data_IF_451612855523
#
_entry.id   IF_451612855523
#
_cell.length_a   1.000
_cell.length_b   1.000
_cell.length_c   1.000
_cell.angle_alpha   90.00
_cell.angle_beta   90.00
_cell.angle_gamma   90.00
#
_symmetry.space_group_name_H-M   'P 1'
#
loop_
_entity.id
_entity.type
_entity.pdbx_description
1 polymer ?
#
# COMPACT_ATOMS: atom_id res chain seq x y z
N UNK A 1 -10.66 -5.23 -4.28
CA UNK A 1 -10.84 -6.52 -4.57
C UNK A 1 -11.52 -6.69 -6.28
N UNK A 2 -10.94 -7.92 -6.67
CA UNK A 2 -11.39 -8.47 -8.14
C UNK A 2 -10.47 -7.54 -9.20
N UNK A 3 -9.46 -6.93 -9.52
CA UNK A 3 -9.12 -5.80 -10.43
C UNK A 3 -7.80 -6.82 -10.94
N UNK A 4 -7.93 -7.04 -12.33
CA UNK A 4 -6.86 -7.68 -12.72
C UNK A 4 -5.21 -6.82 -13.47
N UNK A 5 -5.75 -5.39 -13.37
CA UNK A 5 -5.03 -4.28 -13.86
C UNK A 5 -5.45 -2.96 -13.30
N UNK A 6 -4.19 -2.00 -12.48
CA UNK A 6 -4.22 -1.34 -12.04
C UNK A 6 -4.58 0.01 -12.88
N UNK A 7 -4.54 0.26 -14.21
CA UNK A 7 -5.40 0.84 -15.67
C UNK A 7 -3.78 2.04 -15.39
N UNK A 8 -2.89 1.45 -15.67
CA UNK A 8 -1.56 2.43 -16.38
C UNK A 8 -1.07 2.91 -15.20
N UNK A 9 -1.61 2.97 -13.43
CA UNK A 9 -1.33 3.38 -12.43
C UNK A 9 -0.44 2.98 -11.68
N UNK A 10 0.36 3.32 -10.97
CA UNK A 10 1.68 2.42 -10.40
C UNK A 10 1.06 1.66 -8.95
N UNK A 11 0.26 2.11 -8.16
CA UNK A 11 -0.53 1.88 -7.09
C UNK A 11 -1.97 2.13 -6.34
N UNK A 12 -2.61 2.10 -5.32
CA UNK A 12 -3.94 2.16 -5.20
C UNK A 12 -3.69 2.82 -3.63
N UNK A 13 -3.69 4.00 -3.17
CA UNK A 13 -3.35 4.80 -1.79
C UNK A 13 -5.02 4.62 -0.95
N UNK A 14 -5.09 3.90 0.18
CA UNK A 14 -6.26 4.06 1.19
C UNK A 14 -5.28 4.50 1.92
N UNK A 15 -6.30 6.16 2.64
CA UNK A 15 -6.03 6.67 3.71
C UNK A 15 -7.37 6.22 4.80
N UNK A 16 -7.04 6.48 5.68
CA UNK A 16 -7.84 6.40 6.75
C UNK A 16 -8.31 7.38 7.84
N UNK A 17 -9.34 7.71 8.32
CA UNK A 17 -9.49 9.33 8.79
C UNK A 17 -8.63 8.89 10.11
N UNK A 18 -8.05 8.16 11.40
CA UNK A 18 -7.47 8.28 11.91
C UNK A 18 -6.25 7.39 12.17
N UNK A 19 -5.12 7.45 12.39
CA UNK A 19 -3.92 6.72 12.76
C UNK A 19 -4.52 4.99 12.55
N UNK A 20 -4.49 4.13 13.19
CA UNK A 20 -4.28 2.59 13.05
C UNK A 20 -3.61 1.59 12.56
N UNK A 21 -3.72 0.25 13.21
CA UNK A 21 -2.68 -0.93 12.47
C UNK A 21 -3.60 -1.91 11.63
N UNK A 22 -4.11 -1.25 10.86
CA UNK A 22 -5.25 -2.13 10.18
C UNK A 22 -4.62 -2.99 9.81
N UNK A 23 -5.36 -4.07 9.70
CA UNK A 23 -4.53 -5.29 8.95
C UNK A 23 -5.38 -5.54 7.81
N UNK A 24 -4.53 -6.35 6.51
CA UNK A 24 -5.54 -6.23 5.11
C UNK A 24 -5.65 -7.63 4.46
N UNK A 25 -6.03 -8.29 4.05
CA UNK A 25 -6.56 -9.70 3.53
C UNK A 25 -6.15 -9.95 2.61
N UNK A 26 -5.80 -10.55 1.16
CA UNK A 26 -5.57 -10.55 0.05
C UNK A 26 -7.00 -11.63 -0.68
N UNK A 27 -8.07 -11.72 0.25
CA UNK A 27 -8.99 -12.52 -0.47
C UNK A 27 -9.20 -12.11 -1.80
N UNK A 28 -10.30 -11.91 -2.52
CA UNK A 28 -11.10 -12.57 -4.51
C UNK A 28 -9.57 -11.25 -4.98
N UNK A 29 -8.18 -10.75 -4.59
CA UNK A 29 -7.14 -10.30 -5.04
C UNK A 29 -6.63 -11.64 -5.61
N UNK A 30 -6.53 -11.44 -6.94
CA UNK A 30 -5.46 -12.56 -8.30
C UNK A 30 -4.31 -11.37 -8.30
N UNK A 31 -4.19 -10.38 -7.73
CA UNK A 31 -2.08 -10.02 -7.93
C UNK A 31 -1.85 -9.93 -6.94
N UNK A 32 0.06 -10.69 -6.97
CA UNK A 32 0.73 -10.48 -5.85
C UNK A 32 0.81 -8.64 -5.34
N UNK A 33 0.70 -8.31 -4.22
CA UNK A 33 0.73 -6.54 -3.88
C UNK A 33 1.66 -6.54 -3.04
N UNK A 34 2.78 -5.58 -2.55
CA UNK A 34 3.50 -5.44 -1.85
C UNK A 34 2.05 -3.82 -1.06
N UNK A 35 2.15 -4.16 0.12
CA UNK A 35 1.39 -2.74 0.98
C UNK A 35 2.46 -1.84 2.11
N UNK A 36 1.98 -0.86 1.86
CA UNK A 36 3.27 -0.12 2.16
C UNK A 36 2.51 0.85 2.78
N UNK A 37 2.81 1.03 4.54
CA UNK A 37 2.06 1.74 5.52
C UNK A 37 3.06 3.20 6.25
N UNK A 38 2.46 4.00 5.72
CA UNK A 38 2.82 6.06 6.29
C UNK A 38 1.93 6.03 7.42
N UNK A 39 2.39 6.71 8.25
CA UNK A 39 2.81 7.34 9.75
C UNK A 39 1.54 8.57 8.96
N UNK A 40 1.03 8.94 9.95
CA UNK A 40 0.34 10.62 9.82
C UNK A 40 1.27 11.65 9.16
N UNK A 41 2.64 12.03 9.57
CA UNK A 41 3.07 12.73 8.91
C UNK A 41 3.54 12.23 7.46
N UNK A 42 3.12 10.94 7.08
CA UNK A 42 3.89 10.91 5.73
C UNK A 42 5.08 9.32 5.67
N UNK A 43 6.04 8.99 7.30
CA UNK A 43 6.99 8.93 7.60
C UNK A 43 6.81 6.94 6.58
N UNK A 44 7.87 6.36 6.13
CA UNK A 44 7.16 5.03 5.90
C UNK A 44 7.52 4.47 7.47
N UNK A 45 6.86 3.42 7.63
CA UNK A 45 6.72 2.51 8.50
C UNK A 45 7.35 1.34 8.05
N UNK A 46 6.60 0.44 7.44
CA UNK A 46 6.94 -0.54 6.92
C UNK A 46 7.10 -1.10 5.31
N UNK A 47 7.24 -2.19 4.83
CA UNK A 47 6.51 -2.77 3.47
C UNK A 47 6.31 -4.27 3.86
N UNK A 48 5.35 -4.42 3.35
CA UNK A 48 4.51 -6.27 3.37
C UNK A 48 4.32 -7.05 2.13
N UNK A 49 5.23 -7.89 1.51
CA UNK A 49 4.40 -8.48 0.94
C UNK A 49 3.19 -9.54 1.22
N UNK A 50 2.32 -9.10 0.28
CA UNK A 50 1.05 -10.08 0.40
C UNK A 50 0.81 -10.80 -1.01
N UNK A 51 0.90 -12.40 -0.13
CA UNK A 51 0.20 -13.07 -1.60
C UNK A 51 -1.55 -13.13 -1.89
N UNK A 52 -1.81 -13.52 -2.76
CA UNK A 52 -3.45 -13.69 -3.46
C UNK A 52 -3.60 -14.57 -2.51
N UNK A 53 -4.89 -14.53 -1.74
CA UNK A 53 -5.74 -16.17 -0.99
C UNK A 53 -7.02 -16.14 -2.48
N UNK A 54 -6.72 -17.01 -3.09
CA UNK A 54 -8.24 -17.39 -3.99
C UNK A 54 -9.05 -17.81 -3.26
N UNK A 55 -9.20 -18.53 -2.52
CA UNK A 55 -10.25 -19.70 -1.58
C UNK A 55 -10.59 -19.69 0.02
N UNK A 56 -11.10 -19.25 0.72
CA UNK A 56 -12.00 -19.55 2.09
C UNK A 56 -11.52 -18.30 3.00
N UNK A 57 -12.36 -17.35 3.43
CA UNK A 57 -12.38 -15.95 3.99
C UNK A 57 -11.33 -16.35 5.34
N UNK A 58 -11.89 -17.93 6.00
CA UNK A 58 -11.05 -17.90 7.36
C UNK A 58 -9.89 -18.53 7.38
N UNK A 59 -9.12 -18.97 6.34
CA UNK A 59 -7.83 -19.17 6.03
C UNK A 59 -7.05 -17.82 5.43
N UNK A 60 -7.61 -16.68 5.09
CA UNK A 60 -6.37 -15.86 4.20
C UNK A 60 -5.17 -15.07 5.85
N UNK A 61 -4.23 -15.37 5.84
CA UNK A 61 -3.27 -13.96 6.20
C UNK A 61 -3.77 -13.15 6.26
N UNK A 62 -3.56 -12.43 7.17
CA UNK A 62 -4.19 -11.14 7.55
C UNK A 62 -2.01 -10.06 7.74
N UNK A 63 -2.24 -9.35 6.86
CA UNK A 63 -0.93 -8.62 6.99
C UNK A 63 -1.20 -6.94 7.02
N UNK A 64 -0.34 -6.33 8.13
CA UNK A 64 -0.44 -5.28 8.99
C UNK A 64 0.76 -4.71 9.58
N UNK A 65 0.70 -3.53 10.16
CA UNK A 65 1.78 -3.12 10.66
C UNK A 65 1.89 -3.12 11.81
N UNK A 66 3.06 -3.12 12.84
CA UNK A 66 3.41 -3.33 14.24
C UNK A 66 2.87 -2.22 14.87
N UNK A 67 3.00 -1.27 13.85
CA UNK A 67 2.88 0.22 14.08
C UNK A 67 1.45 1.13 13.55
N UNK A 68 1.32 2.28 14.26
CA UNK A 68 -0.10 2.81 13.81
C UNK A 68 0.71 3.72 12.26
N UNK A 69 -0.10 3.73 11.50
CA UNK A 69 -0.31 3.85 10.17
C UNK A 69 -1.67 4.63 9.53
N UNK A 70 -1.74 5.89 8.94
CA UNK A 70 -2.74 6.51 8.47
C UNK A 70 -2.90 6.00 6.89
N UNK A 71 -2.00 6.00 6.50
CA UNK A 71 -2.32 5.16 4.99
C UNK A 71 -1.43 4.16 4.64
N UNK A 72 -2.19 3.98 3.69
CA UNK A 72 -1.17 2.20 3.26
C UNK A 72 -1.69 2.70 1.55
N UNK A 73 0.08 2.23 0.80
CA UNK A 73 -0.06 2.35 -0.64
C UNK A 73 0.38 0.78 -1.24
N UNK A 74 -0.96 0.52 -1.79
CA UNK A 74 -0.75 -0.77 -2.44
C UNK A 74 -0.44 -0.99 -3.80
N UNK A 75 0.86 -1.50 -4.08
CA UNK A 75 1.59 -1.62 -5.48
C UNK A 75 1.62 -2.61 -5.94
N UNK A 76 2.42 -3.57 -7.20
CA UNK A 76 2.14 -4.46 -7.57
C UNK A 76 3.59 -5.21 -6.88
N UNK A 77 4.03 -6.53 -6.59
CA UNK A 77 5.20 -6.73 -5.96
C UNK A 77 6.65 -6.70 -6.55
N UNK A 78 7.63 -6.05 -6.35
CA UNK A 78 8.70 -5.82 -6.66
C UNK A 78 8.58 -4.18 -7.29
N UNK A 79 7.85 -3.85 -7.25
CA UNK A 79 7.31 -2.31 -7.86
C UNK A 79 8.10 -1.37 -7.25
N UNK A 80 8.22 -1.59 -5.73
CA UNK A 80 9.13 -0.81 -4.72
C UNK A 80 10.58 -0.02 -5.11
N UNK A 81 11.22 -1.14 -6.16
CA UNK A 81 12.50 -0.45 -6.12
C UNK A 81 12.19 0.60 -7.52
N UNK A 82 11.36 0.37 -8.44
CA UNK A 82 11.03 1.25 -9.61
C UNK A 82 10.57 2.65 -9.05
N UNK A 83 9.59 2.52 -7.73
CA UNK A 83 9.27 3.65 -7.29
C UNK A 83 9.94 4.50 -6.06
N UNK A 84 10.96 3.79 -5.85
CA UNK A 84 11.78 4.30 -4.72
C UNK A 84 11.17 4.48 -3.77
N UNK A 85 10.39 3.94 -3.32
CA UNK A 85 9.63 3.45 -1.72
C UNK A 85 10.47 2.49 -1.03
N UNK A 86 10.60 3.06 0.25
CA UNK A 86 11.29 2.04 1.15
C UNK A 86 11.60 2.72 2.61
N UNK A 87 12.87 2.43 3.51
CA UNK A 87 13.38 2.83 4.60
C UNK A 87 13.24 4.58 3.88
N UNK A 88 12.83 5.58 4.86
CA UNK A 88 13.49 6.74 4.35
C UNK A 88 12.33 7.21 3.53
N UNK A 89 11.86 7.00 2.36
CA UNK A 89 10.45 7.27 1.73
C UNK A 89 9.56 8.04 2.67
N UNK A 90 9.08 9.29 2.33
CA UNK A 90 7.70 10.35 2.71
C UNK A 90 6.39 10.12 1.10
N UNK A 91 5.51 9.81 2.25
CA UNK A 91 4.18 10.10 1.56
C UNK A 91 4.14 11.65 1.68
N UNK A 92 4.06 12.71 0.25
CA UNK A 92 3.54 13.98 0.47
C UNK A 92 2.18 14.15 -0.21
N UNK A 93 1.27 15.25 0.02
CA UNK A 93 0.02 15.57 -0.95
C UNK A 93 -0.50 14.74 -0.87
N UNK A 94 -1.28 14.02 -0.09
CA UNK A 94 -2.59 13.48 -0.38
C UNK A 94 -4.25 13.88 -0.27
N UNK A 95 -4.77 14.02 -1.81
CA UNK A 95 -6.13 14.75 -2.31
C UNK A 95 -5.50 16.29 -2.46
N UNK A 96 -4.43 17.03 -3.35
CA UNK A 96 -4.20 17.53 -4.18
C UNK A 96 -4.05 17.09 -5.92
N UNK A 97 -4.22 18.28 -6.66
CA UNK A 97 -3.67 17.89 -7.77
C UNK A 97 -2.62 17.41 -8.33
N UNK A 98 -2.16 16.63 -8.64
CA UNK A 98 -1.37 16.10 -9.37
C UNK A 98 -0.20 16.68 -9.84
N UNK A 99 0.39 18.13 -9.29
CA UNK A 99 1.83 18.90 -10.07
C UNK A 99 2.68 17.97 -9.91
N UNK A 100 3.03 17.34 -10.83
CA UNK A 100 4.40 16.59 -11.20
C UNK A 100 5.59 17.22 -10.71
N UNK A 101 5.84 18.03 -10.15
CA UNK A 101 6.97 18.42 -9.54
C UNK A 101 7.97 17.75 -9.92
N UNK A 102 9.25 17.91 -11.23
CA UNK A 102 9.94 17.14 -12.07
C UNK A 102 11.02 17.36 -10.35
N UNK A 103 11.52 16.03 -9.81
CA UNK A 103 12.21 15.31 -9.41
C UNK A 103 13.35 15.76 -9.38
N UNK A 104 14.11 16.77 -8.62
CA UNK A 104 15.49 17.88 -8.56
C UNK A 104 16.72 17.15 -8.48
#
# INVERSE_FOLDING_TARGET
MYATDLDGRDGMLFRFPDPNANRFFMRDTVMPLTGVWFADDGAFVEAIDMDPCPDDEASCPTYGPDRLARSVLEVPQGALARLRVGPGARLESIGGPCTGQPLR
#
